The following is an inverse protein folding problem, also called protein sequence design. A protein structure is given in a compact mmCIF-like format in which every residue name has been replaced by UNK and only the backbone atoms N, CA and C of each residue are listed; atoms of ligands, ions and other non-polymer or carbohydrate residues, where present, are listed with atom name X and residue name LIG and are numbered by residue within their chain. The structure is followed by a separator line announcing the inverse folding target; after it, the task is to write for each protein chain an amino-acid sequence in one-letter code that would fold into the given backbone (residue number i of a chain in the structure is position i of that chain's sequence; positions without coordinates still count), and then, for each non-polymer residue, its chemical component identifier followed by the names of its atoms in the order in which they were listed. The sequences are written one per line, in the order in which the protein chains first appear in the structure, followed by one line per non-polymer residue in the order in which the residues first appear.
data_IF_450249066676
#
_entry.id   IF_450249066676
#
_cell.length_a   1.000
_cell.length_b   1.000
_cell.length_c   1.000
_cell.angle_alpha   90.00
_cell.angle_beta   90.00
_cell.angle_gamma   90.00
#
_symmetry.space_group_name_H-M   'P 1'
#
loop_
_entity.id
_entity.type
_entity.pdbx_description
1 polymer ?
#
# COMPACT_ATOMS: atom_id res chain seq x y z
N UNK A 1 -15.19 48.56 65.99
CA UNK A 1 -14.00 48.09 65.30
C UNK A 1 -13.39 46.74 64.91
N UNK A 2 -13.78 46.34 63.87
CA UNK A 2 -13.40 44.74 63.86
C UNK A 2 -11.86 44.79 63.29
N UNK A 3 -11.30 44.28 64.30
CA UNK A 3 -9.44 44.26 63.72
C UNK A 3 -9.80 42.66 62.79
N UNK A 4 -8.83 43.15 61.66
CA UNK A 4 -8.94 41.56 60.78
C UNK A 4 -7.42 41.27 60.73
N UNK A 5 -7.47 40.12 61.66
CA UNK A 5 -6.18 39.56 61.92
C UNK A 5 -5.77 38.97 60.76
N UNK A 6 -4.90 39.38 60.07
CA UNK A 6 -4.14 38.68 58.73
C UNK A 6 -3.41 37.75 59.12
N UNK A 7 -3.61 36.43 59.00
CA UNK A 7 -2.97 35.63 59.62
C UNK A 7 -1.89 35.22 58.65
N UNK A 8 -0.80 35.51 58.85
CA UNK A 8 0.59 35.73 58.30
C UNK A 8 0.59 34.02 57.83
N UNK A 9 1.15 33.28 56.31
CA UNK A 9 1.44 32.02 56.47
C UNK A 9 2.63 31.88 56.97
N UNK A 10 3.04 30.01 57.73
CA UNK A 10 3.77 29.71 58.34
C UNK A 10 4.90 29.54 57.19
N UNK A 11 6.33 29.56 57.20
CA UNK A 11 7.00 28.95 55.98
C UNK A 11 6.98 27.61 55.82
N UNK A 12 6.46 26.91 57.05
CA UNK A 12 6.31 25.52 56.90
C UNK A 12 4.88 25.07 56.11
N UNK A 13 4.11 26.20 56.07
CA UNK A 13 2.49 26.08 55.12
C UNK A 13 2.85 25.94 53.85
N UNK A 14 3.88 26.41 53.45
CA UNK A 14 4.69 27.07 52.04
C UNK A 14 5.16 25.91 51.95
N UNK A 15 5.97 25.33 52.23
CA UNK A 15 6.50 24.28 52.06
C UNK A 15 5.76 23.03 51.93
N UNK A 16 4.85 22.48 52.81
CA UNK A 16 3.77 21.97 52.20
C UNK A 16 2.63 21.83 51.39
N UNK A 17 2.78 23.09 51.15
CA UNK A 17 1.98 23.57 50.06
C UNK A 17 2.38 22.50 48.74
N UNK A 18 3.92 23.30 48.50
CA UNK A 18 4.42 23.63 47.35
C UNK A 18 4.46 21.87 46.88
N UNK A 19 5.18 21.24 48.00
CA UNK A 19 4.77 19.38 48.21
C UNK A 19 3.64 18.89 47.26
N UNK A 20 2.66 19.55 47.37
CA UNK A 20 1.49 18.45 47.49
C UNK A 20 1.28 19.07 46.05
N UNK A 21 1.80 20.49 45.65
CA UNK A 21 1.27 21.30 43.87
C UNK A 21 2.26 20.10 43.23
N UNK A 22 3.72 19.34 43.64
CA UNK A 22 4.68 18.88 42.82
C UNK A 22 3.75 17.30 42.68
N UNK A 23 3.14 17.04 43.70
CA UNK A 23 2.89 15.55 43.78
C UNK A 23 1.50 15.72 42.61
N UNK A 24 0.51 16.34 43.05
CA UNK A 24 -0.43 16.91 42.12
C UNK A 24 0.21 17.10 40.41
N UNK A 25 1.17 17.41 39.99
CA UNK A 25 1.42 17.75 38.95
C UNK A 25 1.85 16.98 38.35
N UNK A 26 2.64 16.28 39.14
CA UNK A 26 3.65 14.51 39.25
C UNK A 26 2.32 13.59 37.92
N UNK A 27 1.47 13.66 39.08
CA UNK A 27 0.38 12.97 38.95
C UNK A 27 -0.55 13.25 37.03
N UNK A 28 -0.77 14.92 37.12
CA UNK A 28 -1.38 15.39 35.73
C UNK A 28 -0.25 14.75 34.39
N UNK A 29 1.41 15.48 34.55
CA UNK A 29 1.87 15.04 33.50
C UNK A 29 1.84 13.37 33.25
N UNK A 30 1.65 12.36 34.34
CA UNK A 30 1.51 10.99 34.00
C UNK A 30 0.20 10.93 32.86
N UNK A 31 -0.83 11.51 33.05
CA UNK A 31 -1.82 11.57 32.82
C UNK A 31 -1.56 12.62 31.00
N UNK A 32 -1.10 13.26 31.03
CA UNK A 32 -1.26 13.58 29.71
C UNK A 32 0.26 12.84 28.82
N UNK A 33 0.53 12.20 30.10
CA UNK A 33 1.57 11.55 28.23
C UNK A 33 1.23 10.15 28.09
N UNK A 34 0.12 9.36 29.18
CA UNK A 34 -0.82 8.70 28.63
C UNK A 34 -2.35 8.86 27.47
N UNK A 35 -2.59 9.91 27.42
CA UNK A 35 -3.37 10.67 27.12
C UNK A 35 -2.21 10.66 25.24
N UNK A 36 -1.57 11.23 25.42
CA UNK A 36 -0.39 11.73 24.24
C UNK A 36 -0.26 10.58 23.24
N UNK A 37 -0.11 9.09 24.42
CA UNK A 37 0.22 8.10 23.64
C UNK A 37 -0.92 7.54 23.22
N UNK A 38 -2.29 7.79 23.57
CA UNK A 38 -3.46 7.26 23.18
C UNK A 38 -3.91 7.90 21.71
N UNK A 39 -3.37 9.36 21.90
CA UNK A 39 -4.16 10.07 20.67
C UNK A 39 -2.74 9.51 19.43
N UNK A 40 -1.49 9.91 19.37
CA UNK A 40 -0.93 9.09 18.58
C UNK A 40 -0.72 7.72 17.90
N UNK A 41 -1.55 7.09 18.58
CA UNK A 41 -1.80 5.58 18.21
C UNK A 41 -2.99 5.28 17.60
N UNK A 42 -4.05 6.34 18.02
CA UNK A 42 -5.59 6.56 17.38
C UNK A 42 -5.47 7.31 15.88
N UNK A 43 -4.48 8.64 15.85
CA UNK A 43 -4.17 8.96 15.01
C UNK A 43 -3.35 8.21 13.84
N UNK A 44 -2.58 7.34 14.19
CA UNK A 44 -1.67 6.67 13.77
C UNK A 44 -2.76 5.56 12.63
N UNK A 45 -3.83 5.11 13.30
CA UNK A 45 -4.85 4.03 13.08
C UNK A 45 -6.22 4.69 11.83
N UNK A 46 -5.87 5.98 12.06
CA UNK A 46 -7.05 6.49 11.32
C UNK A 46 -6.55 6.87 10.18
N UNK A 47 -5.08 7.31 10.05
CA UNK A 47 -4.17 7.31 8.53
C UNK A 47 -3.96 6.06 8.14
N UNK A 48 -3.87 5.35 8.69
CA UNK A 48 -4.33 4.08 7.68
C UNK A 48 -5.49 3.77 6.82
N UNK A 49 -6.88 3.93 7.51
CA UNK A 49 -7.64 3.61 7.33
C UNK A 49 -8.20 4.76 5.85
N UNK A 50 -7.66 5.98 6.19
CA UNK A 50 -7.65 6.60 5.56
C UNK A 50 -7.01 6.49 3.97
N UNK A 51 -5.44 5.71 4.04
CA UNK A 51 -4.87 5.58 2.99
C UNK A 51 -5.35 4.28 2.49
N UNK A 52 -6.08 3.43 3.03
CA UNK A 52 -6.37 2.39 2.49
C UNK A 52 -7.67 2.43 1.68
N UNK A 53 -8.83 3.17 2.53
CA UNK A 53 -9.90 3.97 0.88
C UNK A 53 -8.76 4.51 -0.19
N UNK A 54 -7.96 5.17 0.01
CA UNK A 54 -7.66 6.03 -1.17
C UNK A 54 -7.17 5.17 -1.80
N UNK A 55 -6.38 4.28 -1.34
CA UNK A 55 -5.76 3.37 -2.70
C UNK A 55 -6.89 2.09 -3.19
N UNK A 56 -7.84 1.55 -2.54
CA UNK A 56 -8.78 1.25 -3.37
C UNK A 56 -9.36 1.96 -3.50
N UNK A 57 -10.25 3.02 -3.65
CA UNK A 57 -11.02 3.90 -4.42
C UNK A 57 -10.15 4.17 -6.28
N UNK A 58 -8.94 4.52 -5.62
CA UNK A 58 -8.27 4.39 -7.37
C UNK A 58 -7.45 3.08 -8.12
N UNK A 59 -7.26 2.57 -7.07
CA UNK A 59 -7.35 0.98 -8.28
C UNK A 59 -8.76 0.51 -8.88
N UNK A 60 -10.00 0.57 -7.58
CA UNK A 60 -11.42 0.52 -8.37
C UNK A 60 -11.44 1.47 -9.65
N UNK A 61 -11.43 2.91 -9.65
CA UNK A 61 -11.87 3.78 -10.51
C UNK A 61 -11.19 3.13 -11.58
N UNK A 62 -9.55 3.06 -11.70
CA UNK A 62 -9.12 2.83 -12.85
C UNK A 62 -9.71 1.61 -13.41
N UNK A 63 -9.62 0.93 -12.64
CA UNK A 63 -10.64 -0.95 -13.44
C UNK A 63 -11.73 -1.03 -13.64
N UNK A 64 -12.38 0.39 -13.01
CA UNK A 64 -13.75 0.61 -13.94
C UNK A 64 -13.73 1.01 -15.48
N UNK A 65 -12.67 1.43 -15.65
CA UNK A 65 -12.24 2.49 -17.16
C UNK A 65 -11.28 1.46 -18.15
N UNK A 66 -11.26 0.04 -17.64
CA UNK A 66 -10.54 -0.87 -18.24
C UNK A 66 -11.04 -0.79 -19.87
N UNK A 67 -10.13 -0.38 -21.10
CA UNK A 67 -10.09 -0.62 -21.80
C UNK A 67 -10.20 -1.91 -22.52
N UNK A 68 -10.88 -2.85 -22.96
CA UNK A 68 -10.25 -4.23 -23.92
C UNK A 68 -10.68 -4.43 -25.14
N UNK A 69 -9.59 -4.55 -25.92
CA UNK A 69 -10.27 -5.34 -27.36
C UNK A 69 -9.62 -6.73 -27.30
N UNK A 70 -10.20 -7.75 -28.01
CA UNK A 70 -9.80 -8.85 -28.25
C UNK A 70 -8.54 -8.68 -28.66
N UNK A 71 -7.47 -9.88 -28.52
CA UNK A 71 -6.10 -9.91 -28.95
C UNK A 71 -4.90 -8.59 -29.43
N UNK A 72 -5.94 -7.50 -29.17
CA UNK A 72 -5.09 -5.76 -28.95
C UNK A 72 -4.62 -5.11 -27.60
N UNK A 73 -5.60 -5.64 -26.62
CA UNK A 73 -5.42 -4.48 -25.08
C UNK A 73 -5.04 -5.94 -24.34
N UNK A 74 -3.86 -6.02 -24.00
CA UNK A 74 -3.78 -7.06 -23.14
C UNK A 74 -3.77 -6.84 -21.91
N UNK A 75 -4.27 -7.89 -20.96
CA UNK A 75 -4.18 -7.77 -19.58
C UNK A 75 -3.13 -8.67 -18.94
N UNK A 76 -3.02 -8.38 -17.90
CA UNK A 76 -1.33 -8.83 -17.63
C UNK A 76 -1.70 -9.14 -15.85
N UNK A 77 -2.08 -10.43 -15.26
CA UNK A 77 -2.18 -10.72 -13.85
C UNK A 77 -0.64 -11.53 -13.74
N UNK A 78 0.60 -10.83 -12.52
CA UNK A 78 1.40 -11.73 -12.63
C UNK A 78 1.38 -11.83 -11.22
N UNK A 79 2.04 -13.29 -11.72
CA UNK A 79 2.34 -13.85 -10.02
C UNK A 79 3.58 -13.51 -8.99
N UNK A 80 3.25 -13.51 -8.14
CA UNK A 80 4.53 -13.28 -7.06
C UNK A 80 6.17 -14.43 -7.68
N UNK A 81 6.81 -13.90 -7.53
CA UNK A 81 8.36 -14.54 -7.73
C UNK A 81 9.23 -14.38 -6.73
N UNK A 82 9.81 -15.42 -6.91
CA UNK A 82 11.39 -15.34 -6.04
C UNK A 82 12.34 -15.04 -6.53
N UNK A 83 12.79 -14.15 -7.32
CA UNK A 83 13.71 -13.64 -7.43
C UNK A 83 14.93 -12.53 -6.84
N UNK A 84 14.34 -12.32 -5.51
CA UNK A 84 14.75 -11.66 -4.82
C UNK A 84 14.99 -9.72 -5.66
N UNK A 85 13.82 -9.75 -6.04
CA UNK A 85 13.87 -8.24 -6.81
C UNK A 85 12.45 -7.32 -6.76
N UNK A 86 12.91 -6.13 -6.62
CA UNK A 86 11.39 -5.24 -6.15
C UNK A 86 10.34 -5.51 -6.64
N UNK A 87 10.41 -6.31 -8.09
CA UNK A 87 8.99 -6.38 -8.92
C UNK A 87 8.85 -8.08 -8.45
N UNK A 88 8.87 -8.62 -7.16
CA UNK A 88 8.92 -9.63 -6.73
C UNK A 88 7.10 -9.83 -6.02
N UNK A 89 6.85 -8.99 -5.83
CA UNK A 89 5.47 -8.78 -5.18
C UNK A 89 4.01 -9.17 -6.34
N UNK A 90 2.94 -9.47 -6.45
CA UNK A 90 2.24 -9.58 -7.22
C UNK A 90 1.71 -8.14 -7.96
N UNK A 91 1.55 -8.30 -9.20
CA UNK A 91 1.02 -6.91 -9.50
C UNK A 91 -0.53 -7.34 -10.91
N UNK A 92 -1.00 -6.05 -11.43
CA UNK A 92 -1.87 -6.15 -12.25
C UNK A 92 -1.04 -4.86 -13.44
N UNK A 93 -1.79 -5.86 -14.72
CA UNK A 93 -1.38 -4.12 -15.62
C UNK A 93 -2.64 -4.63 -16.72
N UNK A 94 -2.95 -3.37 -16.79
CA UNK A 94 -3.94 -3.17 -18.19
C UNK A 94 -4.35 -2.05 -18.66
N UNK A 95 -4.70 -2.37 -19.46
CA UNK A 95 -5.03 -0.65 -20.36
C UNK A 95 -6.40 -0.03 -19.66
N UNK A 96 -6.23 1.21 -19.82
CA UNK A 96 -7.21 2.42 -19.13
C UNK A 96 -7.40 3.08 -20.12
N UNK A 97 -8.74 3.77 -19.63
CA UNK A 97 -9.18 5.78 -20.30
C UNK A 97 -9.06 6.26 -19.38
N UNK A 98 -8.22 7.41 -19.12
CA UNK A 98 -8.07 8.15 -17.58
C UNK A 98 -7.69 9.60 -18.19
N UNK A 99 -8.48 10.37 -17.61
CA UNK A 99 -8.80 11.34 -17.70
C UNK A 99 -7.86 12.37 -16.98
N UNK A 100 -6.85 11.97 -16.88
CA UNK A 100 -5.07 12.61 -16.29
C UNK A 100 -4.41 12.95 -17.13
N UNK A 101 -3.65 14.39 -17.13
CA UNK A 101 -2.59 15.00 -17.26
C UNK A 101 -1.13 14.41 -16.77
N UNK A 102 -0.70 13.37 -16.73
CA UNK A 102 0.29 13.07 -16.49
C UNK A 102 1.66 13.27 -17.34
N UNK A 103 2.73 12.38 -17.20
CA UNK A 103 3.87 13.02 -17.63
C UNK A 103 3.76 11.86 -18.72
N UNK A 104 3.39 11.23 -19.28
CA UNK A 104 3.39 11.06 -20.97
C UNK A 104 2.30 11.29 -21.16
N UNK A 105 2.08 12.26 -22.29
CA UNK A 105 0.55 13.06 -23.02
C UNK A 105 0.13 11.40 -23.83
N UNK A 106 -1.23 11.51 -23.88
CA UNK A 106 -1.49 10.68 -24.56
C UNK A 106 -2.60 10.96 -25.74
N UNK A 107 -1.95 10.90 -26.79
CA UNK A 107 -3.47 11.44 -27.75
C UNK A 107 -4.33 10.61 -27.92
N UNK A 108 -4.69 9.29 -27.68
CA UNK A 108 -5.91 8.47 -27.58
C UNK A 108 -6.51 8.63 -26.43
N UNK A 109 -5.79 9.01 -25.61
CA UNK A 109 -6.52 8.88 -23.83
C UNK A 109 -6.67 7.54 -22.97
N UNK A 110 -6.08 6.72 -23.82
CA UNK A 110 -5.40 5.06 -23.33
C UNK A 110 -3.90 4.91 -22.49
N UNK A 111 -4.26 4.31 -21.73
CA UNK A 111 -3.24 4.45 -20.65
C UNK A 111 -3.12 3.43 -19.57
N UNK A 112 -1.54 2.91 -19.87
CA UNK A 112 -1.20 1.67 -19.43
C UNK A 112 -0.61 1.68 -17.78
N UNK A 113 -1.81 0.96 -17.11
CA UNK A 113 -1.54 0.87 -16.00
C UNK A 113 -1.34 -0.35 -15.08
N UNK A 114 -0.02 -0.09 -14.02
CA UNK A 114 0.60 -1.41 -13.26
C UNK A 114 0.41 -0.65 -11.91
N UNK A 115 -0.01 -1.50 -11.10
CA UNK A 115 -0.17 -1.57 -9.76
C UNK A 115 0.72 -2.79 -9.29
N UNK A 116 1.53 -2.42 -8.06
CA UNK A 116 2.88 -3.19 -7.71
C UNK A 116 3.24 -2.82 -6.17
N UNK A 117 3.59 -3.52 -5.61
CA UNK A 117 4.48 -3.15 -4.18
C UNK A 117 5.87 -3.28 -4.54
N UNK A 118 6.51 -1.95 -4.02
CA UNK A 118 7.43 -1.61 -4.48
C UNK A 118 8.25 -2.12 -2.69
N UNK A 119 9.37 -2.74 -3.14
CA UNK A 119 10.27 -3.28 -1.85
C UNK A 119 12.02 -3.06 -2.28
N UNK A 120 13.11 -2.34 -1.80
CA UNK A 120 14.43 -1.90 -3.03
C UNK A 120 14.95 -3.71 -2.57
N UNK A 121 16.24 -4.11 -3.83
CA UNK A 121 16.60 -4.90 -4.14
C UNK A 121 17.93 -5.16 -2.96
N UNK A 122 18.20 -4.35 -2.42
CA UNK A 122 19.42 -4.20 -1.22
C UNK A 122 18.27 -4.87 0.44
N UNK A 123 18.82 -5.55 0.99
CA UNK A 123 18.20 -5.93 2.18
C UNK A 123 18.60 -4.92 3.14
N UNK A 124 18.57 -3.62 2.82
CA UNK A 124 18.38 -2.34 3.39
C UNK A 124 17.55 -2.11 3.29
N UNK A 125 16.34 -1.68 4.84
CA UNK A 125 15.01 -1.34 4.73
C UNK A 125 15.10 0.20 4.54
N UNK A 126 14.47 1.07 3.55
CA UNK A 126 14.73 1.90 3.40
C UNK A 126 13.31 2.95 3.28
N UNK A 127 13.71 4.39 3.36
CA UNK A 127 11.93 5.23 3.36
C UNK A 127 11.00 4.74 2.14
N UNK A 128 11.32 3.72 0.87
CA UNK A 128 10.79 3.52 -0.28
C UNK A 128 9.96 2.11 0.27
N UNK A 129 10.26 1.44 1.37
CA UNK A 129 9.45 0.47 1.58
C UNK A 129 8.41 0.12 2.03
N UNK A 130 7.69 -0.94 0.99
CA UNK A 130 5.71 -1.18 1.89
C UNK A 130 5.48 0.22 0.92
N UNK A 131 5.72 0.42 0.20
CA UNK A 131 5.08 1.42 -1.12
C UNK A 131 4.10 0.75 -2.03
N UNK A 132 3.03 0.67 -1.86
CA UNK A 132 1.92 1.02 -2.73
C UNK A 132 2.04 1.62 -4.03
N UNK A 133 2.57 1.33 -5.15
CA UNK A 133 3.03 2.51 -6.20
C UNK A 133 1.96 2.06 -7.65
N UNK A 134 2.13 3.02 -8.30
CA UNK A 134 1.19 3.10 -9.37
C UNK A 134 2.11 3.94 -10.76
N UNK A 135 2.45 2.79 -11.86
CA UNK A 135 3.02 3.06 -12.81
C UNK A 135 1.81 3.76 -14.08
N UNK A 136 1.82 4.93 -14.49
CA UNK A 136 1.02 5.82 -15.52
C UNK A 136 2.08 5.43 -17.27
N UNK A 137 1.57 4.62 -17.99
CA UNK A 137 2.60 5.01 -19.47
C UNK A 137 1.72 5.45 -20.16
N UNK A 138 1.89 6.31 -21.41
CA UNK A 138 1.16 6.36 -22.18
C UNK A 138 1.66 6.68 -23.62
N UNK A 139 1.14 6.95 -24.39
CA UNK A 139 1.63 6.94 -26.07
C UNK A 139 2.84 7.97 -26.42
N UNK A 140 2.70 8.84 -25.91
CA UNK A 140 3.88 9.69 -25.73
C UNK A 140 5.33 8.84 -25.05
N UNK A 141 5.50 7.88 -24.60
CA UNK A 141 6.45 7.43 -23.75
C UNK A 141 6.91 6.54 -25.16
N UNK A 142 8.34 6.25 -25.39
CA UNK A 142 8.99 5.04 -26.11
C UNK A 142 8.75 3.48 -25.00
N UNK A 143 8.19 3.69 -24.14
CA UNK A 143 7.95 2.34 -23.62
C UNK A 143 6.76 1.76 -23.55
N UNK A 144 5.40 2.84 -24.50
CA UNK A 144 4.44 2.38 -24.92
C UNK A 144 4.16 0.87 -25.88
N UNK A 145 4.94 0.24 -25.76
CA UNK A 145 4.60 -0.76 -26.84
C UNK A 145 3.23 -2.09 -26.51
N UNK A 146 2.25 -1.12 -25.93
CA UNK A 146 0.85 -2.35 -25.75
C UNK A 146 0.38 -2.77 -27.24
N UNK A 147 0.32 -2.19 -28.66
CA UNK A 147 -0.21 -1.93 -29.32
C UNK A 147 0.86 -2.89 -30.26
N UNK A 148 1.98 -3.41 -30.20
CA UNK A 148 3.13 -3.50 -31.53
C UNK A 148 3.08 -5.21 -30.95
N UNK A 149 3.06 -5.89 -31.98
CA UNK A 149 2.47 -6.90 -32.50
C UNK A 149 4.00 -7.91 -32.69
N UNK A 150 4.28 -8.77 -32.43
CA UNK A 150 3.24 -10.19 -31.28
C UNK A 150 3.06 -9.22 -29.81
N UNK A 151 1.81 -9.11 -28.70
CA UNK A 151 2.04 -8.93 -28.02
C UNK A 151 2.72 -9.83 -26.74
N UNK A 152 3.53 -9.45 -26.33
CA UNK A 152 4.07 -10.50 -24.85
C UNK A 152 3.95 -9.62 -23.76
N UNK A 153 4.31 -10.17 -22.92
CA UNK A 153 4.42 -9.81 -21.07
C UNK A 153 5.87 -10.51 -20.58
N UNK A 154 6.22 -9.81 -19.45
CA UNK A 154 6.63 -11.08 -18.98
C UNK A 154 7.91 -9.62 -17.50
N UNK A 155 8.79 -10.74 -17.43
CA UNK A 155 9.49 -10.21 -15.32
C UNK A 155 10.64 -8.75 -15.93
N UNK A 156 10.48 -8.68 -17.38
CA UNK A 156 12.02 -7.92 -18.16
C UNK A 156 11.59 -8.18 -19.67
N UNK A 157 12.36 -7.00 -20.02
CA UNK A 157 12.53 -7.27 -22.16
C UNK A 157 11.59 -5.94 -22.55
N UNK A 158 12.36 -5.40 -23.60
CA UNK A 158 11.80 -4.15 -24.26
C UNK A 158 11.27 -4.72 -25.19
N UNK A 159 10.19 -3.95 -25.72
CA UNK A 159 9.44 -4.12 -26.70
C UNK A 159 8.48 -5.36 -26.47
N UNK A 160 8.21 -5.49 -25.15
CA UNK A 160 7.23 -6.20 -24.28
C UNK A 160 5.96 -5.15 -23.89
N UNK A 161 4.87 -6.12 -24.16
CA UNK A 161 3.55 -4.78 -23.85
C UNK A 161 3.14 -4.37 -22.03
N UNK A 162 3.73 -5.59 -21.12
CA UNK A 162 4.08 -5.16 -20.27
C UNK A 162 4.90 -6.21 -19.44
N UNK A 163 6.35 -4.86 -18.51
CA UNK A 163 7.20 -5.75 -18.23
C UNK A 163 6.91 -5.57 -16.39
N UNK A 164 7.61 -7.05 -15.48
CA UNK A 164 7.34 -6.48 -14.17
C UNK A 164 8.01 -5.15 -13.58
N UNK A 165 9.16 -5.22 -14.33
CA UNK A 165 10.23 -4.25 -14.27
C UNK A 165 9.39 -2.52 -14.67
N UNK A 166 10.85 -1.52 -14.86
CA UNK A 166 9.98 -0.69 -15.91
C UNK A 166 10.83 -0.59 -17.44
N UNK A 167 10.93 -1.64 -17.77
CA UNK A 167 11.74 -1.82 -19.31
C UNK A 167 10.57 -1.70 -20.31
N UNK A 168 8.99 -1.57 -19.59
CA UNK A 168 8.07 -1.25 -20.46
C UNK A 168 7.32 -0.11 -20.31
N UNK A 169 7.50 0.34 -18.95
CA UNK A 169 7.16 1.41 -17.84
C UNK A 169 7.17 2.88 -17.55
N UNK A 170 6.80 3.77 -17.86
CA UNK A 170 7.27 5.04 -16.97
C UNK A 170 7.76 4.29 -15.65
N UNK A 171 8.60 4.91 -14.39
CA UNK A 171 8.68 5.30 -13.32
C UNK A 171 7.90 5.31 -12.12
N UNK A 172 7.13 4.66 -11.73
CA UNK A 172 6.09 4.52 -10.96
C UNK A 172 5.60 5.41 -9.97
N UNK A 173 4.84 6.21 -9.75
CA UNK A 173 4.22 6.89 -8.34
C UNK A 173 4.08 6.22 -7.12
N UNK A 174 4.53 6.69 -5.90
CA UNK A 174 3.69 6.46 -4.69
C UNK A 174 2.24 6.59 -4.25
N UNK A 175 1.73 5.80 -3.90
CA UNK A 175 0.09 5.88 -3.78
C UNK A 175 0.11 6.32 -1.79
N UNK A 176 0.51 4.89 -1.08
CA UNK A 176 0.32 4.90 0.26
C UNK A 176 1.81 3.81 0.74
N UNK A 177 2.15 4.22 1.98
CA UNK A 177 2.85 3.86 2.33
C UNK A 177 2.45 2.55 3.56
N UNK A 178 3.38 1.57 3.98
CA UNK A 178 3.19 0.99 5.25
C UNK A 178 1.99 -0.75 4.87
N UNK A 179 2.30 -0.45 3.46
CA UNK A 179 1.81 -1.83 2.61
C UNK A 179 2.59 -3.20 3.11
N UNK A 180 1.88 -4.06 3.78
CA UNK A 180 2.71 -5.21 4.45
C UNK A 180 2.74 -6.28 2.84
N UNK A 181 1.09 -6.09 2.17
CA UNK A 181 1.04 -7.15 1.59
C UNK A 181 -0.23 -6.75 0.19
N UNK A 182 0.26 -7.22 -1.19
CA UNK A 182 -1.53 -6.98 -1.91
C UNK A 182 -1.62 -8.18 -2.67
N UNK A 183 -2.57 -8.31 -2.45
CA UNK A 183 -3.12 -9.56 -3.59
C UNK A 183 -4.35 -9.39 -4.80
N UNK A 184 -4.25 -9.86 -5.61
CA UNK A 184 -5.39 -9.86 -6.24
C UNK A 184 -5.97 -10.93 -6.35
N UNK A 185 -7.31 -11.07 -6.62
CA UNK A 185 -7.77 -12.18 -6.74
C UNK A 185 -9.00 -12.20 -8.46
N UNK A 186 -8.60 -12.54 -9.50
CA UNK A 186 -9.02 -12.73 -10.88
C UNK A 186 -10.11 -13.58 -10.92
N UNK A 187 -11.18 -13.19 -11.49
CA UNK A 187 -12.44 -14.58 -11.63
C UNK A 187 -13.01 -14.46 -12.66
N UNK A 188 -13.47 -15.32 -13.60
CA UNK A 188 -13.92 -15.61 -14.40
C UNK A 188 -15.90 -15.64 -14.15
N UNK A 189 -15.89 -15.38 -15.47
CA UNK A 189 -17.97 -15.58 -15.13
C UNK A 189 -18.57 -16.53 -14.67
N UNK A 190 -17.69 -17.53 -14.59
CA UNK A 190 -18.30 -18.80 -14.23
C UNK A 190 -18.31 -18.67 -12.58
N UNK A 191 -17.31 -17.85 -12.11
CA UNK A 191 -16.91 -17.96 -10.79
C UNK A 191 -15.14 -18.62 -10.40
N UNK A 192 -14.83 -19.58 -11.74
CA UNK A 192 -13.65 -19.98 -11.57
C UNK A 192 -12.61 -18.50 -11.26
N UNK A 193 -11.43 -19.02 -10.75
CA UNK A 193 -10.22 -18.13 -10.40
C UNK A 193 -9.19 -18.20 -11.71
N UNK A 194 -8.75 -17.36 -12.27
CA UNK A 194 -8.02 -17.10 -13.47
C UNK A 194 -6.36 -17.18 -12.32
N UNK A 195 -5.71 -17.85 -13.33
CA UNK A 195 -4.44 -17.70 -12.45
C UNK A 195 -3.59 -16.43 -12.84
N UNK A 196 -2.46 -16.81 -11.81
CA UNK A 196 -1.31 -15.35 -12.52
C UNK A 196 -0.62 -15.92 -13.31
N UNK A 197 0.30 -15.34 -13.97
CA UNK A 197 1.25 -15.80 -14.74
C UNK A 197 2.55 -14.78 -14.70
N UNK A 198 3.48 -16.15 -14.93
CA UNK A 198 5.10 -14.29 -15.30
C UNK A 198 5.31 -14.26 -16.93
N UNK A 199 5.14 -15.17 -17.60
CA UNK A 199 5.10 -14.89 -19.43
C UNK A 199 4.01 -14.79 -20.18
N UNK A 200 2.92 -14.43 -19.81
CA UNK A 200 1.60 -14.63 -20.07
C UNK A 200 0.53 -14.01 -20.27
N UNK A 201 0.05 -13.26 -21.21
CA UNK A 201 -1.25 -12.42 -21.51
C UNK A 201 -2.51 -13.41 -21.17
N UNK A 202 -3.51 -12.79 -19.90
CA UNK A 202 -4.64 -13.64 -19.39
C UNK A 202 -5.63 -12.59 -20.41
N UNK A 203 -6.73 -13.38 -20.13
CA UNK A 203 -8.50 -12.95 -20.32
C UNK A 203 -8.35 -11.99 -19.52
N UNK A 204 -9.44 -11.19 -19.67
CA UNK A 204 -10.45 -9.85 -18.95
C UNK A 204 -10.72 -10.82 -17.99
N UNK A 205 -10.71 -10.60 -17.17
CA UNK A 205 -11.43 -11.11 -15.63
C UNK A 205 -12.97 -10.48 -15.87
N UNK A 206 -14.04 -11.17 -15.48
CA UNK A 206 -15.40 -10.71 -15.05
C UNK A 206 -14.94 -9.43 -13.55
N UNK A 207 -14.55 -10.39 -12.04
CA UNK A 207 -14.24 -9.72 -11.65
C UNK A 207 -12.90 -10.28 -10.59
N UNK A 208 -12.48 -8.67 -10.06
CA UNK A 208 -11.32 -8.57 -9.25
C UNK A 208 -11.92 -8.19 -8.07
N UNK A 209 -11.42 -9.38 -6.98
CA UNK A 209 -11.30 -8.94 -5.52
C UNK A 209 -9.43 -8.16 -5.53
N UNK A 210 -9.41 -7.22 -4.70
CA UNK A 210 -8.07 -6.61 -3.94
C UNK A 210 -8.27 -6.32 -3.17
N UNK A 211 -7.31 -7.16 -2.04
CA UNK A 211 -6.94 -7.27 -0.97
C UNK A 211 -5.66 -6.38 -0.98
N UNK A 212 -5.87 -5.40 0.30
CA UNK A 212 -4.45 -4.84 0.45
C UNK A 212 -4.40 -4.54 2.31
N UNK A 213 -3.31 -5.15 2.54
CA UNK A 213 -2.76 -5.40 4.22
C UNK A 213 -1.76 -4.07 4.40
N UNK A 214 -2.09 -3.21 5.46
CA UNK A 214 -1.89 -1.83 5.98
C UNK A 214 -1.62 -2.35 7.31
N UNK A 215 -0.11 -2.07 7.79
CA UNK A 215 0.28 -1.37 8.98
C UNK A 215 0.03 -0.39 9.82
N UNK A 216 -0.72 0.16 10.30
CA UNK A 216 -0.23 1.60 11.08
C UNK A 216 1.26 1.79 11.47
N UNK A 217 1.80 3.29 10.85
CA UNK A 217 2.72 3.56 11.24
C UNK A 217 3.54 3.40 12.04
N UNK A 218 2.75 3.35 13.65
CA UNK A 218 3.28 3.07 14.71
C UNK A 218 3.69 1.98 14.86
N UNK A 219 2.70 1.03 14.44
CA UNK A 219 3.20 -0.69 14.64
C UNK A 219 3.81 -1.30 13.20
N UNK A 220 4.10 -0.15 12.39
CA UNK A 220 5.34 -0.63 10.88
C UNK A 220 6.48 -0.27 11.99
N UNK A 221 6.70 0.88 12.78
CA UNK A 221 8.27 1.00 12.83
C UNK A 221 8.39 0.16 14.28
N UNK A 222 7.35 -0.60 14.99
CA UNK A 222 7.46 -1.61 15.71
C UNK A 222 8.02 -3.04 15.21
N UNK A 223 7.50 -2.98 14.35
CA UNK A 223 7.29 -4.48 13.90
C UNK A 223 8.99 -4.60 13.22
N UNK A 224 9.34 -3.73 12.46
CA UNK A 224 10.67 -3.56 12.18
C UNK A 224 11.47 -3.54 13.14
N UNK A 225 11.31 -2.59 14.25
CA UNK A 225 12.15 -3.00 15.52
C UNK A 225 12.21 -3.91 15.97
N UNK A 226 11.40 -5.42 15.89
CA UNK A 226 11.90 -6.85 16.15
C UNK A 226 11.90 -7.57 15.33
N UNK A 227 12.36 -7.29 14.17
CA UNK A 227 13.02 -7.66 12.67
C UNK A 227 12.13 -8.09 12.02
N UNK A 228 11.18 -7.04 12.02
CA UNK A 228 9.94 -7.42 10.56
C UNK A 228 10.55 -7.18 9.30
N UNK A 229 10.82 -7.62 8.18
CA UNK A 229 10.79 -7.50 7.23
C UNK A 229 9.83 -7.73 5.85
N UNK A 230 9.80 -6.39 5.40
CA UNK A 230 8.72 -6.14 4.14
C UNK A 230 8.95 -7.06 3.20
N UNK A 231 10.41 -7.23 2.49
CA UNK A 231 10.09 -8.32 1.61
C UNK A 231 9.60 -9.63 1.82
N UNK A 232 10.04 -10.48 3.38
CA UNK A 232 9.70 -11.79 3.58
C UNK A 232 7.98 -12.04 3.56
N UNK A 233 7.69 -10.21 4.11
CA UNK A 233 5.65 -10.45 4.65
C UNK A 233 5.32 -10.75 2.97
N UNK A 234 5.84 -10.04 2.32
CA UNK A 234 5.02 -11.17 0.89
C UNK A 234 5.09 -12.20 0.37
N UNK A 235 5.95 -12.74 0.98
CA UNK A 235 5.48 -14.48 1.10
C UNK A 235 4.86 -15.33 1.93
N UNK A 236 4.43 -14.82 2.71
CA UNK A 236 4.37 -15.00 4.09
C UNK A 236 5.29 -15.82 4.46
N UNK A 237 6.38 -16.36 4.00
CA UNK A 237 7.51 -16.81 4.53
C UNK A 237 8.64 -15.98 4.76
N UNK A 238 8.09 -15.65 6.03
CA UNK A 238 8.91 -14.67 7.38
C UNK A 238 9.54 -16.15 7.41
N UNK A 239 11.12 -16.48 7.36
CA UNK A 239 11.34 -17.76 7.81
C UNK A 239 11.41 -17.99 9.43
N UNK A 240 11.41 -19.37 9.75
CA UNK A 240 11.30 -19.33 11.02
C UNK A 240 11.83 -18.96 12.59
N UNK A 241 13.46 -17.68 11.68
CA UNK A 241 14.07 -16.98 12.41
C UNK A 241 13.44 -15.86 13.59
N UNK A 242 12.00 -14.94 12.24
CA UNK A 242 11.01 -14.87 13.12
C UNK A 242 10.12 -14.58 13.51
N UNK A 243 9.34 -15.82 13.64
CA UNK A 243 8.37 -15.97 14.33
C UNK A 243 7.63 -14.82 15.29
N UNK A 244 8.17 -14.01 15.59
CA UNK A 244 7.22 -12.98 17.01
C UNK A 244 7.28 -11.75 15.39
N UNK A 245 8.17 -11.44 15.03
CA UNK A 245 7.85 -10.65 13.99
C UNK A 245 6.26 -10.60 13.03
N UNK A 246 6.43 -12.04 12.44
CA UNK A 246 5.41 -12.44 11.42
C UNK A 246 3.83 -12.62 12.23
N UNK A 247 4.11 -13.23 13.51
CA UNK A 247 2.88 -13.04 14.67
C UNK A 247 2.30 -11.52 15.05
N UNK A 248 3.54 -10.56 14.91
CA UNK A 248 3.22 -9.24 15.06
C UNK A 248 1.67 -8.98 14.41
N UNK A 249 2.99 -8.83 13.14
CA UNK A 249 2.14 -8.36 11.91
C UNK A 249 1.30 -8.91 11.56
N UNK A 250 0.73 -10.70 11.77
CA UNK A 250 -0.57 -10.86 11.25
C UNK A 250 -1.54 -10.53 12.60
N UNK A 251 -1.18 -10.24 13.72
CA UNK A 251 -2.35 -9.99 14.56
C UNK A 251 -2.61 -8.11 14.53
N UNK A 252 -1.43 -7.08 13.62
CA UNK A 252 -2.10 -5.74 13.83
C UNK A 252 -2.03 -5.43 12.29
N UNK A 253 -2.19 -5.97 11.39
CA UNK A 253 -2.17 -5.57 10.18
C UNK A 253 -3.93 -5.31 9.88
N UNK A 254 -4.08 -4.12 8.87
CA UNK A 254 -5.35 -4.17 8.90
C UNK A 254 -6.10 -4.62 7.26
N UNK A 255 -6.82 -5.43 7.04
CA UNK A 255 -6.84 -6.16 5.60
C UNK A 255 -8.06 -5.35 5.10
N UNK A 256 -7.68 -4.35 4.32
CA UNK A 256 -8.64 -3.76 3.65
C UNK A 256 -9.29 -5.06 1.91
N UNK A 257 -10.28 -4.57 1.83
CA UNK A 257 -10.78 -5.61 0.47
C UNK A 257 -12.13 -4.88 -0.21
N UNK A 258 -12.05 -4.90 -1.57
CA UNK A 258 -12.83 -4.39 -2.33
C UNK A 258 -13.16 -5.50 -3.98
N UNK A 259 -14.24 -5.69 -3.99
CA UNK A 259 -14.46 -6.44 -5.34
C UNK A 259 -14.86 -5.45 -6.49
N UNK A 260 -14.23 -5.18 -7.68
CA UNK A 260 -14.75 -4.50 -8.74
C UNK A 260 -15.09 -5.73 -9.90
N UNK A 261 -15.98 -4.80 -10.23
CA UNK A 261 -17.03 -5.87 -11.35
C UNK A 261 -16.73 -4.79 -12.80
N UNK A 262 -16.31 -5.88 -13.67
CA UNK A 262 -15.40 -5.52 -14.49
C UNK A 262 -16.92 -5.57 -15.92
N UNK A 263 -17.59 -6.45 -15.97
CA UNK A 263 -19.10 -7.26 -16.44
C UNK A 263 -18.57 -8.28 -18.03
N UNK A 264 -19.07 -7.88 -18.93
CA UNK A 264 -19.01 -8.69 -20.11
C UNK A 264 -17.79 -8.37 -20.90
N UNK A 265 -17.28 -7.45 -20.71
CA UNK A 265 -16.05 -6.73 -21.73
C UNK A 265 -15.20 -7.18 -22.12
N UNK A 266 -15.07 -8.74 -21.93
CA UNK A 266 -14.31 -9.52 -22.56
C UNK A 266 -14.09 -10.85 -22.19
N UNK A 267 -15.12 -11.72 -21.86
CA UNK A 267 -15.28 -13.11 -22.02
C UNK A 267 -16.53 -13.34 -22.91
N UNK A 268 -15.92 -13.77 -24.00
CA UNK A 268 -17.64 -14.23 -25.11
C UNK A 268 -16.96 -15.52 -25.18
#
# INVERSE_FOLDING_TARGET
MIVKTSKIFTLIELIASLLIFVIILGIVLMFFNSAKNIWSISESKRQAFEDGRIALELISRDLQSVYYTADTAPFWFKSKTSTNQWYDSQAINFISIIDIKDASESYSGLYEVKYFLWYPENSVISDSDGWLMRSITGEGSEKWDFNDYPLSVGLTGSGKAFTANNDSSEPANKIIPYVTKIEFNCFQRTGAIISSSQDSIQELPYSIEIRIFILPHSEWLKWLSIGGNPKEAIDGSETLSNSAAANFREKNEIMFSKTVLLSERGQN
#
